data_IF_828333677000
#
_entry.id   IF_828333677000
#
_cell.length_a   1.000
_cell.length_b   1.000
_cell.length_c   1.000
_cell.angle_alpha   90.00
_cell.angle_beta   90.00
_cell.angle_gamma   90.00
#
_symmetry.space_group_name_H-M   'P 1'
#
loop_
_entity.id
_entity.type
_entity.pdbx_description
1 polymer ?
#
# COMPACT_ATOMS: atom_id res chain seq x y z
N UNK A 1 5.69 -0.48 17.95
CA UNK A 1 6.25 0.33 17.04
C UNK A 1 6.13 -0.46 16.10
N UNK A 2 5.02 -0.23 14.81
CA UNK A 2 5.22 -1.08 13.30
C UNK A 2 6.44 -0.25 13.01
N UNK A 3 7.84 -0.80 12.64
CA UNK A 3 8.96 -0.35 11.76
C UNK A 3 8.66 -0.78 10.42
N UNK A 4 7.86 -2.06 10.10
CA UNK A 4 7.80 -2.00 8.70
C UNK A 4 6.69 -0.74 8.05
N UNK A 5 6.15 -0.57 8.51
CA UNK A 5 4.55 0.18 8.24
C UNK A 5 4.66 1.49 7.12
N UNK A 6 5.70 1.97 8.69
CA UNK A 6 6.44 3.79 8.34
C UNK A 6 7.20 3.55 7.33
N UNK A 7 7.91 2.42 6.76
CA UNK A 7 8.72 2.17 5.60
C UNK A 7 8.11 2.83 4.14
N UNK A 8 8.07 3.65 3.57
CA UNK A 8 7.54 4.33 2.08
C UNK A 8 8.29 2.80 1.24
N UNK A 9 7.18 2.71 0.03
CA UNK A 9 7.38 1.71 -0.81
C UNK A 9 7.77 2.80 -2.23
N UNK A 10 9.06 2.57 -2.69
CA UNK A 10 9.34 2.60 -3.56
C UNK A 10 9.11 2.54 -5.17
N UNK A 11 8.52 2.99 -6.05
CA UNK A 11 7.84 2.35 -7.32
C UNK A 11 9.10 1.83 -8.07
N UNK A 12 9.23 0.99 -8.95
CA UNK A 12 10.15 1.33 -10.20
C UNK A 12 9.09 1.71 -11.12
N UNK A 13 9.80 2.43 -12.30
CA UNK A 13 9.04 3.51 -13.25
C UNK A 13 7.88 2.81 -14.37
N UNK A 14 8.37 1.07 -14.06
CA UNK A 14 7.38 0.20 -14.86
C UNK A 14 6.04 -0.01 -14.29
N UNK A 15 5.72 0.10 -12.70
CA UNK A 15 4.70 -0.37 -12.51
C UNK A 15 3.49 1.11 -12.25
N UNK A 16 2.64 1.07 -12.26
CA UNK A 16 1.72 2.23 -12.39
C UNK A 16 0.71 1.55 -10.74
N UNK A 17 0.41 2.64 -9.75
CA UNK A 17 0.01 2.29 -8.76
C UNK A 17 -1.53 3.25 -9.38
N UNK A 18 -2.94 2.68 -8.85
CA UNK A 18 -3.59 3.40 -8.57
C UNK A 18 -4.87 2.93 -7.55
N UNK A 19 -4.55 4.12 -6.84
CA UNK A 19 -5.45 3.99 -4.99
C UNK A 19 -6.68 4.88 -5.27
N UNK A 20 -7.73 3.87 -5.25
CA UNK A 20 -9.21 4.36 -5.28
C UNK A 20 -9.79 4.91 -4.10
N UNK A 21 -10.51 6.20 -4.31
CA UNK A 21 -10.99 6.71 -2.83
C UNK A 21 -11.69 5.91 -1.76
N UNK A 22 -12.26 4.29 -2.61
CA UNK A 22 -12.91 3.91 -2.08
C UNK A 22 -11.97 2.56 -1.06
N UNK A 23 -10.50 2.57 -1.26
CA UNK A 23 -9.76 1.42 -0.54
C UNK A 23 -9.05 0.88 -1.35
N UNK A 24 -9.28 0.86 -2.85
CA UNK A 24 -9.09 -0.16 -4.23
C UNK A 24 -7.55 0.57 -4.55
N UNK A 25 -6.76 -0.16 -3.76
CA UNK A 25 -5.59 -0.11 -4.69
C UNK A 25 -5.23 -1.39 -6.07
N UNK A 26 -5.27 -0.30 -7.10
CA UNK A 26 -4.61 -1.76 -8.70
C UNK A 26 -3.49 -1.12 -8.68
N UNK A 27 -2.71 -2.32 -8.94
CA UNK A 27 -0.96 -2.33 -9.71
C UNK A 27 -1.05 -2.66 -11.19
N UNK A 28 -0.61 -2.33 -11.73
CA UNK A 28 -0.13 -2.57 -13.10
C UNK A 28 0.85 -2.90 -13.39
N UNK A 29 1.54 -3.72 -13.77
CA UNK A 29 2.85 -4.29 -13.64
C UNK A 29 3.43 -4.68 -14.73
N UNK A 30 4.72 -4.87 -15.17
CA UNK A 30 4.85 -5.71 -16.61
C UNK A 30 4.41 -7.20 -16.51
N UNK A 31 3.79 -7.74 -15.83
CA UNK A 31 3.85 -9.20 -15.79
C UNK A 31 2.17 -9.25 -15.24
N UNK A 32 1.56 -8.51 -15.53
CA UNK A 32 -0.14 -8.26 -15.22
C UNK A 32 -0.46 -7.02 -14.23
N UNK A 33 -2.26 -6.91 -14.11
CA UNK A 33 -2.60 -5.98 -13.08
C UNK A 33 -3.28 -6.93 -12.07
N UNK A 34 -3.55 -6.56 -10.76
CA UNK A 34 -3.48 -6.86 -9.23
C UNK A 34 -3.98 -5.82 -8.73
N UNK A 35 -5.06 -6.65 -8.06
CA UNK A 35 -6.37 -5.52 -7.52
C UNK A 35 -6.45 -5.84 -6.24
N UNK A 36 -6.39 -4.98 -5.34
CA UNK A 36 -6.33 -5.79 -3.94
C UNK A 36 -7.44 -4.17 -3.03
N UNK A 37 -8.15 -5.18 -2.43
CA UNK A 37 -9.03 -3.91 -1.49
C UNK A 37 -7.96 -3.62 0.33
N UNK A 38 -8.17 -2.80 0.03
CA UNK A 38 -7.45 -2.25 1.60
C UNK A 38 -9.10 -1.91 2.51
N UNK A 39 -9.15 -2.54 4.07
CA UNK A 39 -10.20 -1.93 5.02
C UNK A 39 -9.63 -0.36 5.14
N UNK A 40 -11.15 -0.08 5.62
CA UNK A 40 -11.36 1.31 5.55
C UNK A 40 -10.81 2.02 6.68
N UNK A 41 -10.38 1.66 7.38
CA UNK A 41 -9.37 2.28 8.48
C UNK A 41 -7.51 2.82 7.91
N UNK A 42 -7.32 2.23 6.68
CA UNK A 42 -6.20 2.38 6.40
C UNK A 42 -6.15 3.49 5.11
N UNK A 43 -5.28 4.10 4.92
CA UNK A 43 -5.18 5.11 3.82
C UNK A 43 -3.71 5.09 3.12
N UNK A 44 -3.76 5.43 1.88
CA UNK A 44 -2.66 5.27 1.58
C UNK A 44 -2.17 6.64 0.56
N UNK A 45 -0.78 6.90 0.58
CA UNK A 45 -0.76 7.82 -0.09
C UNK A 45 0.63 7.93 -1.07
N UNK A 46 0.22 7.99 -2.20
CA UNK A 46 0.75 7.82 -3.63
C UNK A 46 1.56 8.72 -4.10
N UNK A 47 2.92 9.37 -3.78
CA UNK A 47 3.80 10.87 -4.47
C UNK A 47 4.42 9.70 -5.87
N UNK A 48 5.12 10.69 -6.82
CA UNK A 48 5.20 9.80 -7.52
C UNK A 48 6.28 8.89 -7.69
N UNK A 49 7.08 8.92 -7.31
CA UNK A 49 7.54 7.35 -7.03
C UNK A 49 7.99 6.54 -5.58
N UNK A 50 7.01 7.18 -4.62
CA UNK A 50 7.11 6.50 -3.58
C UNK A 50 5.37 6.40 -2.93
N UNK A 51 5.11 4.87 -2.64
CA UNK A 51 3.93 4.85 -1.50
C UNK A 51 4.42 4.94 0.01
N UNK A 52 3.38 5.71 0.20
CA UNK A 52 3.16 5.87 1.56
C UNK A 52 1.78 5.24 2.02
N UNK A 53 1.81 3.95 3.17
CA UNK A 53 0.76 3.36 4.14
C UNK A 53 0.43 4.24 5.42
N UNK A 54 -0.78 4.99 5.44
CA UNK A 54 -1.08 5.98 6.35
C UNK A 54 -2.05 4.93 7.18
N UNK A 55 -2.34 5.52 8.45
CA UNK A 55 -3.37 4.68 9.25
C UNK A 55 -4.19 5.53 10.00
N UNK A 56 -5.67 5.19 10.38
CA UNK A 56 -6.43 6.28 11.06
C UNK A 56 -6.39 6.12 12.74
N UNK A 57 -5.94 5.05 13.02
CA UNK A 57 -5.96 4.82 14.11
C UNK A 57 -4.45 3.83 14.93
N UNK A 58 -4.56 3.58 16.09
CA UNK A 58 -3.40 3.30 17.00
C UNK A 58 -3.63 2.00 17.25
N UNK A 59 -5.08 1.03 17.09
CA UNK A 59 -5.28 -0.10 17.68
C UNK A 59 -4.56 -1.25 17.08
N UNK A 60 -4.32 -1.99 17.57
CA UNK A 60 -3.51 -3.45 17.88
C UNK A 60 -3.69 -4.34 16.54
N UNK A 61 -5.06 -4.60 16.47
CA UNK A 61 -5.01 -5.43 14.86
C UNK A 61 -4.93 -4.01 13.34
N UNK A 62 -4.85 -2.67 13.60
CA UNK A 62 -4.71 -2.18 12.90
C UNK A 62 -3.13 -1.82 12.57
N UNK A 63 -2.36 -1.59 13.23
CA UNK A 63 -0.49 -1.94 13.52
C UNK A 63 -0.64 -3.48 12.57
N UNK A 64 -1.14 -4.46 12.61
CA UNK A 64 -0.55 -5.41 12.11
C UNK A 64 -1.11 -5.68 10.57
N UNK A 65 -2.46 -5.25 10.46
CA UNK A 65 -3.05 -4.87 8.63
C UNK A 65 -2.26 -3.83 8.07
N UNK A 66 -1.69 -2.84 8.66
CA UNK A 66 -0.59 -1.99 8.45
C UNK A 66 0.73 -2.27 7.41
N UNK A 67 0.96 -3.35 7.99
CA UNK A 67 2.51 -3.76 8.18
C UNK A 67 1.78 -4.78 6.72
N UNK A 68 0.74 -5.32 7.29
CA UNK A 68 0.72 -6.77 5.84
C UNK A 68 0.27 -5.85 4.32
N UNK A 69 -0.61 -5.03 4.48
CA UNK A 69 -1.11 -3.72 3.44
C UNK A 69 0.20 -3.26 2.68
N UNK A 70 1.37 -2.78 3.76
CA UNK A 70 2.78 -2.30 3.19
C UNK A 70 3.32 -3.84 2.85
N UNK A 71 3.34 -5.08 3.00
CA UNK A 71 3.77 -5.94 2.43
C UNK A 71 3.50 -6.68 0.97
N UNK A 72 1.97 -6.65 0.95
CA UNK A 72 1.05 -6.72 0.22
C UNK A 72 1.65 -6.09 -1.33
N UNK A 73 1.74 -4.60 -0.58
CA UNK A 73 1.48 -3.91 -1.83
C UNK A 73 3.30 -3.38 -2.71
N UNK A 74 4.43 -3.92 -1.40
CA UNK A 74 5.17 -4.01 -1.61
C UNK A 74 5.45 -5.69 -2.96
N UNK A 75 5.53 -5.85 -2.54
CA UNK A 75 5.29 -7.86 -3.62
C UNK A 75 4.53 -7.71 -4.92
N UNK A 76 3.56 -6.81 -4.65
CA UNK A 76 2.75 -6.53 -6.43
C UNK A 76 4.14 -5.70 -6.80
N UNK A 77 4.86 -5.21 -6.22
CA UNK A 77 5.75 -4.11 -6.98
C UNK A 77 6.37 -4.39 -7.60
N UNK A 78 7.63 -5.83 -6.93
CA UNK A 78 8.52 -6.35 -7.15
C UNK A 78 8.20 -7.37 -8.02
#
# INVERSE_FOLDING_TARGET
MSRIGNKTITLPDKVKLNVSDRGEIQVEGPRGKLQWNLPRDISVDISEQSVKVLRKKETRPLRALHGLSRSLVANMVT
#
